data_IF_643249199289
#
_entry.id   IF_643249199289
#
_cell.length_a   1.000
_cell.length_b   1.000
_cell.length_c   1.000
_cell.angle_alpha   90.00
_cell.angle_beta   90.00
_cell.angle_gamma   90.00
#
_symmetry.space_group_name_H-M   'P 1'
#
loop_
_entity.id
_entity.type
_entity.pdbx_description
1 polymer ?
#
# COMPACT_ATOMS: atom_id res chain seq x y z
N UNK A 1 30.54 -21.22 19.43
CA UNK A 1 29.61 -20.53 20.31
C UNK A 1 28.33 -21.07 19.26
N UNK A 2 27.59 -22.14 19.41
CA UNK A 2 26.61 -22.36 18.97
C UNK A 2 25.63 -21.24 18.42
N UNK A 3 25.19 -20.37 17.11
CA UNK A 3 24.06 -19.66 17.13
C UNK A 3 23.02 -20.35 17.14
N UNK A 4 22.31 -19.42 17.76
CA UNK A 4 20.55 -19.77 18.32
C UNK A 4 20.20 -18.72 16.86
N UNK A 5 18.65 -19.54 16.59
CA UNK A 5 17.82 -19.40 15.75
C UNK A 5 17.02 -18.54 16.13
N UNK A 6 16.15 -17.29 16.16
CA UNK A 6 15.06 -16.56 16.40
C UNK A 6 14.27 -16.31 15.46
N UNK A 7 12.58 -15.95 15.54
CA UNK A 7 11.18 -16.19 14.68
C UNK A 7 10.91 -15.26 15.33
N UNK A 8 10.70 -13.74 14.35
CA UNK A 8 10.15 -12.48 15.49
C UNK A 8 8.58 -12.30 14.68
N UNK A 9 7.50 -11.85 15.14
CA UNK A 9 6.60 -11.30 14.51
C UNK A 9 6.34 -10.43 14.95
N UNK A 10 6.16 -9.15 13.33
CA UNK A 10 6.00 -7.86 13.31
C UNK A 10 4.95 -7.29 13.31
N UNK A 11 4.53 -6.55 13.77
CA UNK A 11 3.19 -5.52 13.38
C UNK A 11 3.30 -4.79 12.53
N UNK A 12 3.42 -4.44 11.30
CA UNK A 12 3.04 -3.29 10.47
C UNK A 12 2.04 -2.61 10.40
N UNK A 13 2.21 -0.77 10.36
CA UNK A 13 0.71 -0.71 10.19
C UNK A 13 0.97 0.78 8.74
N UNK A 14 0.36 0.40 7.76
CA UNK A 14 0.94 1.19 6.49
C UNK A 14 -0.47 1.49 5.55
N UNK A 15 -0.55 3.27 5.76
CA UNK A 15 -1.09 4.10 5.15
C UNK A 15 -1.09 4.00 3.52
N UNK A 16 -2.24 3.43 2.90
CA UNK A 16 -1.61 3.47 1.45
C UNK A 16 -2.82 4.28 0.41
N UNK A 17 -2.85 4.70 -0.54
CA UNK A 17 -3.90 5.26 -1.51
C UNK A 17 -4.06 4.41 -2.73
N UNK A 18 -4.97 4.41 -2.76
CA UNK A 18 -5.62 4.12 -3.80
C UNK A 18 -6.55 5.01 -4.70
N UNK A 19 -6.09 4.71 -5.89
CA UNK A 19 -6.59 6.02 -6.75
C UNK A 19 -7.89 5.75 -7.96
N UNK A 20 -9.11 5.58 -7.89
CA UNK A 20 -9.90 5.50 -8.97
C UNK A 20 -10.79 6.23 -9.53
N UNK A 21 -11.43 5.99 -10.84
CA UNK A 21 -12.47 6.77 -11.28
C UNK A 21 -13.72 5.84 -11.03
N UNK A 22 -14.55 6.69 -10.42
CA UNK A 22 -15.98 6.59 -10.36
C UNK A 22 -17.01 7.39 -10.36
N UNK A 23 -18.26 7.07 -10.43
CA UNK A 23 -19.49 8.16 -10.15
C UNK A 23 -20.41 8.79 -8.86
N UNK A 24 -19.29 8.43 -8.03
CA UNK A 24 -19.51 8.70 -6.64
C UNK A 24 -18.45 7.96 -5.45
N UNK A 25 -18.60 8.78 -4.73
CA UNK A 25 -17.78 8.82 -3.49
C UNK A 25 -17.72 7.15 -2.99
N UNK A 26 -18.83 6.66 -2.70
CA UNK A 26 -19.73 5.56 -2.37
C UNK A 26 -19.14 4.22 -3.39
N UNK A 27 -19.32 4.24 -4.58
CA UNK A 27 -18.43 3.95 -5.58
C UNK A 27 -17.08 3.59 -5.82
N UNK A 28 -16.47 4.32 -5.57
CA UNK A 28 -15.05 4.88 -5.29
C UNK A 28 -14.61 3.85 -4.15
N UNK A 29 -15.41 4.27 -2.77
CA UNK A 29 -14.88 3.10 -1.43
C UNK A 29 -14.90 2.13 -1.65
N UNK A 30 -16.10 1.82 -2.08
CA UNK A 30 -16.44 -0.05 -3.07
C UNK A 30 -15.56 -0.90 -4.02
N UNK A 31 -14.72 0.05 -4.67
CA UNK A 31 -13.86 0.00 -5.33
C UNK A 31 -12.23 -0.82 -5.02
N UNK A 32 -11.96 0.43 -4.17
CA UNK A 32 -10.85 0.42 -3.13
C UNK A 32 -11.17 -0.73 -2.05
N UNK A 33 -12.30 -1.21 -1.18
CA UNK A 33 -12.61 -1.96 -0.49
C UNK A 33 -12.54 -4.06 -0.71
N UNK A 34 -12.86 -3.83 -2.03
CA UNK A 34 -13.33 -4.70 -2.97
C UNK A 34 -11.45 -5.28 -3.13
N UNK A 35 -10.33 -4.59 -3.64
CA UNK A 35 -9.53 -4.52 -4.22
C UNK A 35 -8.56 -5.36 -2.50
N UNK A 36 -9.15 -4.53 -1.60
CA UNK A 36 -8.24 -4.86 -0.39
C UNK A 36 -8.95 -6.11 0.05
N UNK A 37 -9.88 -6.49 0.26
CA UNK A 37 -10.59 -7.91 0.26
C UNK A 37 -9.57 -8.93 -0.23
N UNK A 38 -9.26 -8.63 -1.51
CA UNK A 38 -8.78 -9.59 -2.33
C UNK A 38 -7.12 -9.33 -1.91
N UNK A 39 -6.92 -8.71 -1.69
CA UNK A 39 -5.35 -8.64 -0.62
C UNK A 39 -5.37 -9.65 0.40
N UNK A 40 -6.52 -9.68 1.23
CA UNK A 40 -6.47 -10.61 2.01
C UNK A 40 -5.50 -12.18 2.24
N UNK A 41 -6.35 -12.73 0.81
CA UNK A 41 -6.05 -14.15 0.27
C UNK A 41 -3.92 -13.64 0.64
N UNK A 42 -3.17 -12.48 0.86
CA UNK A 42 -1.62 -12.63 0.09
C UNK A 42 -1.06 -12.82 1.21
N UNK A 43 0.00 -13.96 0.74
CA UNK A 43 0.87 -14.99 1.11
C UNK A 43 2.44 -14.36 1.45
N UNK A 44 2.74 -12.82 0.83
CA UNK A 44 3.68 -11.96 1.04
C UNK A 44 3.40 -10.39 0.85
N UNK A 45 3.93 -9.30 1.08
CA UNK A 45 4.58 -8.04 0.84
C UNK A 45 5.91 -8.08 0.27
N UNK A 46 6.00 -7.05 -0.70
CA UNK A 46 7.11 -6.54 -1.03
C UNK A 46 7.71 -5.47 -0.73
N UNK A 47 8.16 -4.85 -0.12
CA UNK A 47 8.37 -3.62 -0.22
C UNK A 47 9.95 -3.04 -1.14
N UNK A 48 9.35 -1.65 -1.65
CA UNK A 48 10.44 -1.05 -2.33
C UNK A 48 10.95 -0.21 -1.80
N UNK A 49 12.10 -0.28 -1.60
CA UNK A 49 13.32 0.66 -0.52
C UNK A 49 13.51 1.70 -0.83
N UNK A 50 14.46 3.05 -0.49
CA UNK A 50 14.61 4.36 -1.20
C UNK A 50 15.57 4.33 -2.38
N UNK A 51 16.60 2.82 -2.08
CA UNK A 51 17.50 2.43 -3.13
C UNK A 51 17.39 1.51 -3.99
N UNK A 52 15.55 1.24 -4.42
CA UNK A 52 15.30 0.69 -5.36
C UNK A 52 15.39 -1.29 -5.12
N UNK A 53 15.68 -1.14 -4.09
CA UNK A 53 15.92 -3.02 -3.57
C UNK A 53 13.82 -2.97 -2.99
N UNK A 54 14.80 -4.54 -3.69
CA UNK A 54 12.85 -5.42 -3.32
C UNK A 54 13.47 -5.98 -2.04
N UNK A 55 12.37 -5.68 -1.17
CA UNK A 55 12.52 -6.93 0.46
C UNK A 55 11.23 -7.25 0.62
N UNK A 56 11.24 -9.08 0.36
CA UNK A 56 10.12 -9.68 0.41
C UNK A 56 9.71 -9.85 2.07
N UNK A 57 8.37 -9.93 2.29
CA UNK A 57 8.33 -10.37 4.11
C UNK A 57 7.26 -11.36 3.45
N UNK A 58 6.91 -12.49 4.73
CA UNK A 58 5.99 -12.99 4.79
C UNK A 58 4.36 -12.66 5.28
N UNK A 59 3.44 -12.87 4.85
CA UNK A 59 2.25 -12.31 5.70
C UNK A 59 1.81 -13.14 6.67
N UNK A 60 1.94 -12.80 8.03
CA UNK A 60 0.94 -13.55 9.08
C UNK A 60 -0.39 -13.18 9.35
N UNK A 61 -0.81 -12.04 8.61
CA UNK A 61 -1.78 -11.82 9.40
C UNK A 61 -2.14 -10.50 7.98
N UNK A 62 -3.08 -10.12 7.73
CA UNK A 62 -2.98 -8.64 7.15
C UNK A 62 -5.08 -8.62 7.33
N UNK A 63 -4.76 -7.18 8.13
CA UNK A 63 -6.41 -6.34 8.04
C UNK A 63 -6.10 -4.99 7.48
N UNK A 64 -7.35 -4.59 6.87
CA UNK A 64 -7.28 -3.09 6.43
C UNK A 64 -8.50 -2.34 6.76
N UNK A 65 -8.52 -1.24 6.66
CA UNK A 65 -9.56 -0.22 6.69
C UNK A 65 -9.61 1.01 5.68
N UNK A 66 -10.80 1.37 5.01
CA UNK A 66 -10.65 2.76 3.98
C UNK A 66 -11.31 3.32 4.85
N UNK A 67 -10.29 4.56 5.67
CA UNK A 67 -10.42 6.01 6.72
C UNK A 67 -10.87 6.59 5.79
N UNK A 68 -10.33 7.28 4.72
CA UNK A 68 -10.82 8.56 3.99
C UNK A 68 -11.29 7.80 2.12
N UNK A 69 -11.88 9.22 1.64
CA UNK A 69 -12.42 8.94 0.10
C UNK A 69 -13.16 10.25 0.22
N UNK A 70 -11.51 10.97 -1.07
CA UNK A 70 -12.28 12.02 -1.49
C UNK A 70 -12.24 12.21 -3.05
N UNK A 71 -13.26 13.13 -3.35
CA UNK A 71 -13.20 13.70 -5.15
C UNK A 71 -12.00 14.34 -5.21
N UNK A 72 -11.36 13.29 -6.19
CA UNK A 72 -10.15 14.85 -6.67
C UNK A 72 -10.76 15.71 -7.70
N UNK A 73 -10.24 16.55 -7.30
CA UNK A 73 -10.26 18.13 -8.09
C UNK A 73 -9.12 18.05 -9.18
N UNK A 74 -8.97 18.01 -10.34
CA UNK A 74 -7.94 18.08 -11.64
C UNK A 74 -6.98 18.94 -11.63
N UNK A 75 -6.79 19.89 -10.10
CA UNK A 75 -5.15 20.01 -10.15
C UNK A 75 -4.41 19.33 -9.10
N UNK A 76 -4.15 18.18 -8.96
CA UNK A 76 -3.68 17.50 -7.81
C UNK A 76 -2.63 16.46 -8.45
N UNK A 77 -2.88 15.67 -9.72
CA UNK A 77 -2.18 15.79 -10.49
C UNK A 77 -0.79 15.51 -11.06
N UNK A 78 -0.79 17.29 -10.77
CA UNK A 78 0.63 17.53 -11.17
C UNK A 78 1.40 17.50 -10.64
N UNK A 79 1.68 17.60 -9.04
CA UNK A 79 1.96 17.77 -7.59
C UNK A 79 2.33 16.13 -7.70
N UNK A 80 1.78 15.35 -7.36
CA UNK A 80 1.73 13.56 -7.04
C UNK A 80 3.00 12.80 -8.39
N UNK A 81 2.11 13.42 -8.94
CA UNK A 81 3.31 12.71 -10.00
C UNK A 81 4.71 13.49 -10.23
N UNK A 82 4.82 13.90 -9.45
CA UNK A 82 6.36 15.45 -9.90
C UNK A 82 7.01 14.35 -8.45
N UNK A 83 6.27 14.51 -7.42
CA UNK A 83 6.70 13.75 -6.25
C UNK A 83 7.27 12.33 -6.26
N UNK A 84 6.27 11.62 -7.53
CA UNK A 84 6.66 10.07 -7.35
C UNK A 84 7.99 10.09 -8.65
N UNK A 85 7.81 10.75 -9.25
CA UNK A 85 8.92 10.72 -10.24
C UNK A 85 10.20 11.98 -9.77
N UNK A 86 10.32 12.46 -8.78
CA UNK A 86 11.57 12.67 -8.12
C UNK A 86 12.02 11.37 -6.75
N UNK A 87 10.58 10.61 -6.64
CA UNK A 87 11.49 9.42 -6.06
C UNK A 87 12.08 8.58 -6.62
N UNK A 88 11.77 8.18 -8.11
CA UNK A 88 12.37 7.32 -8.85
C UNK A 88 13.79 7.59 -9.85
N UNK A 89 13.87 8.95 -9.42
CA UNK A 89 15.51 9.75 -9.69
C UNK A 89 16.18 9.44 -9.38
N UNK A 90 16.12 8.85 -7.64
CA UNK A 90 17.87 8.31 -7.36
C UNK A 90 18.68 7.24 -8.27
#
# INVERSE_FOLDING_TARGET
MAQQKYLNNCLLQIDTFIENSADSVKSSKNKAEFLLEKLQEAYKIVFINIDGEAEEFDICNLEYEVEDTEEWEDGYIEDTNAALNQMIKI
#
